data_IF_448328757065
#
_entry.id   IF_448328757065
#
_cell.length_a   1.000
_cell.length_b   1.000
_cell.length_c   1.000
_cell.angle_alpha   90.00
_cell.angle_beta   90.00
_cell.angle_gamma   90.00
#
_symmetry.space_group_name_H-M   'P 1'
#
loop_
_entity.id
_entity.type
_entity.pdbx_description
1 polymer ?
#
# COMPACT_ATOMS: atom_id res chain seq x y z
N UNK A 1 -8.93 -0.99 0.44
CA UNK A 1 -10.42 -2.49 -0.01
C UNK A 1 -9.49 -3.72 0.77
N UNK A 2 -9.69 -4.00 2.10
CA UNK A 2 -9.63 -5.27 2.11
C UNK A 2 -10.37 -5.99 1.46
N UNK A 3 -9.84 -7.39 0.87
CA UNK A 3 -10.41 -8.27 0.55
C UNK A 3 -10.05 -9.80 1.22
N UNK A 4 -11.55 -10.16 1.91
CA UNK A 4 -11.78 -11.67 2.64
C UNK A 4 -11.82 -12.79 1.33
N UNK A 5 -11.54 -13.97 1.43
CA UNK A 5 -12.00 -14.51 0.83
C UNK A 5 -13.33 -15.24 0.71
N UNK A 6 -14.22 -15.17 -0.41
CA UNK A 6 -15.91 -15.95 -0.40
C UNK A 6 -16.21 -16.68 -0.17
N UNK A 7 -17.59 -16.99 0.72
CA UNK A 7 -17.95 -18.56 1.16
C UNK A 7 -17.75 -19.40 -0.01
N UNK A 8 -16.87 -20.63 0.27
CA UNK A 8 -16.34 -21.89 -0.39
C UNK A 8 -15.19 -21.39 -1.04
N UNK A 9 -14.09 -20.49 -0.53
CA UNK A 9 -12.93 -19.98 -1.21
C UNK A 9 -12.29 -20.06 0.22
N UNK A 10 -10.93 -20.24 -0.14
CA UNK A 10 -9.86 -19.93 0.94
C UNK A 10 -8.62 -19.26 0.27
N UNK A 11 -7.87 -18.44 1.02
CA UNK A 11 -6.75 -17.33 0.69
C UNK A 11 -5.55 -17.89 0.62
N UNK A 12 -4.47 -18.58 0.08
CA UNK A 12 -3.34 -19.34 0.79
C UNK A 12 -2.46 -18.29 0.28
N UNK A 13 -1.26 -17.37 0.92
CA UNK A 13 -0.78 -16.04 0.63
C UNK A 13 1.01 -17.10 0.36
N UNK A 14 1.42 -16.81 -0.73
CA UNK A 14 2.77 -17.87 -1.34
C UNK A 14 3.64 -16.60 -1.16
N UNK A 15 4.36 -16.36 -0.33
CA UNK A 15 5.24 -15.59 0.18
C UNK A 15 6.86 -15.78 -1.05
N UNK A 16 7.11 -14.31 -1.38
CA UNK A 16 8.43 -14.45 -2.23
C UNK A 16 9.79 -15.18 -1.83
N UNK A 17 10.72 -14.64 -2.44
CA UNK A 17 11.99 -15.85 -1.98
C UNK A 17 12.53 -14.99 -0.31
N UNK A 18 12.68 -15.65 0.78
CA UNK A 18 13.19 -15.55 1.88
C UNK A 18 14.48 -14.49 2.27
N UNK A 19 14.24 -13.93 2.84
CA UNK A 19 15.57 -12.31 2.95
C UNK A 19 15.34 -11.38 2.04
N UNK A 20 14.42 -11.11 1.44
CA UNK A 20 13.71 -9.62 0.53
C UNK A 20 12.67 -9.14 1.17
N UNK A 21 12.52 -8.36 2.40
CA UNK A 21 11.42 -7.92 3.33
C UNK A 21 11.38 -5.74 3.25
N UNK A 22 10.14 -5.56 2.72
CA UNK A 22 9.04 -6.87 2.05
C UNK A 22 9.00 -7.07 0.58
N UNK A 23 8.26 -8.53 0.32
CA UNK A 23 8.49 -9.56 -0.56
C UNK A 23 7.71 -8.66 -1.65
N UNK A 24 8.29 -8.73 -2.53
CA UNK A 24 7.91 -7.88 -3.82
C UNK A 24 7.18 -9.17 -5.10
N UNK A 25 7.51 -10.48 -5.00
CA UNK A 25 6.85 -11.41 -5.38
C UNK A 25 5.79 -12.18 -5.27
N UNK A 26 5.52 -11.74 -3.90
CA UNK A 26 4.74 -12.94 -3.45
C UNK A 26 3.09 -12.97 -4.30
N UNK A 27 2.25 -14.07 -4.16
CA UNK A 27 1.03 -14.61 -5.29
C UNK A 27 -0.43 -14.82 -4.01
N UNK A 28 -0.82 -14.66 -4.43
CA UNK A 28 -2.03 -15.25 -4.21
C UNK A 28 -2.74 -16.61 -4.12
N UNK A 29 -2.77 -17.68 -3.67
CA UNK A 29 -3.13 -19.01 -4.39
C UNK A 29 -4.71 -19.34 -3.67
N UNK A 30 -5.63 -19.49 -4.44
CA UNK A 30 -7.03 -19.54 -4.09
C UNK A 30 -7.75 -21.08 -4.34
N UNK A 31 -8.20 -21.66 -3.13
CA UNK A 31 -8.65 -22.86 -2.98
C UNK A 31 -9.97 -23.08 -3.10
N UNK A 32 -10.79 -24.03 -3.85
CA UNK A 32 -11.91 -24.13 -2.66
C UNK A 32 -12.36 -24.82 -1.69
N UNK A 33 -13.11 -24.54 -0.63
CA UNK A 33 -13.37 -24.58 0.55
C UNK A 33 -14.57 -25.34 0.85
N UNK A 34 -14.70 -26.97 1.54
CA UNK A 34 -15.92 -27.44 1.42
C UNK A 34 -16.98 -26.85 1.80
N UNK A 35 -18.38 -26.73 1.46
CA UNK A 35 -19.27 -26.30 2.99
C UNK A 35 -20.56 -26.78 2.02
N UNK A 36 -20.95 -28.11 2.10
CA UNK A 36 -21.62 -28.63 2.26
C UNK A 36 -23.08 -28.76 3.28
N UNK A 37 -22.38 -28.29 4.80
CA UNK A 37 -22.83 -28.79 6.43
C UNK A 37 -23.30 -26.94 5.99
N UNK A 38 -23.20 -26.44 4.92
CA UNK A 38 -23.95 -24.60 5.43
C UNK A 38 -24.97 -24.40 4.11
N UNK A 39 -24.98 -25.18 2.93
CA UNK A 39 -25.62 -24.97 1.77
C UNK A 39 -27.18 -24.57 2.29
N UNK A 40 -28.02 -24.90 3.21
CA UNK A 40 -29.13 -24.79 3.14
C UNK A 40 -29.76 -23.53 3.98
N UNK A 41 -28.49 -22.84 4.57
CA UNK A 41 -28.54 -21.46 5.42
C UNK A 41 -28.13 -20.69 4.35
N UNK A 42 -27.00 -20.90 3.67
CA UNK A 42 -26.36 -19.67 2.15
C UNK A 42 -27.42 -19.90 1.24
N UNK A 43 -28.22 -20.85 0.51
CA UNK A 43 -28.76 -20.99 -0.57
C UNK A 43 -27.90 -21.11 -1.66
N UNK A 44 -26.80 -21.66 -1.40
CA UNK A 44 -25.97 -21.29 -2.53
C UNK A 44 -25.13 -23.33 -2.15
N UNK A 45 -25.01 -23.77 -3.58
CA UNK A 45 -24.37 -25.37 -3.76
C UNK A 45 -23.08 -25.11 -3.26
N UNK A 46 -22.50 -26.62 -2.81
CA UNK A 46 -20.81 -26.11 -2.73
C UNK A 46 -20.39 -26.86 -3.81
N UNK A 47 -19.06 -25.89 -4.29
CA UNK A 47 -18.44 -25.68 -5.54
C UNK A 47 -17.39 -27.23 -5.76
N UNK A 48 -17.07 -28.02 -4.21
CA UNK A 48 -16.70 -29.09 -4.69
C UNK A 48 -17.21 -30.43 -5.03
N UNK A 49 -18.92 -30.41 -4.08
CA UNK A 49 -19.14 -31.41 -4.34
C UNK A 49 -20.35 -31.45 -5.48
N UNK A 50 -21.14 -30.08 -5.85
CA UNK A 50 -22.23 -30.00 -6.68
C UNK A 50 -21.50 -30.59 -8.50
N UNK A 51 -22.50 -30.91 -9.20
CA UNK A 51 -21.99 -31.57 -10.64
C UNK A 51 -21.82 -29.70 -10.94
N UNK A 52 -21.28 -29.75 -12.45
CA UNK A 52 -21.18 -28.35 -13.16
C UNK A 52 -22.68 -28.42 -13.62
N UNK A 53 -22.98 -29.13 -13.70
CA UNK A 53 -24.61 -28.69 -14.54
C UNK A 53 -25.49 -28.10 -13.54
N UNK A 54 -25.43 -28.10 -12.03
CA UNK A 54 -25.87 -27.64 -10.59
C UNK A 54 -25.64 -26.27 -10.91
N UNK A 55 -24.28 -26.39 -10.82
CA UNK A 55 -23.51 -24.95 -10.36
C UNK A 55 -23.79 -24.18 -11.76
N UNK A 56 -24.38 -24.18 -13.29
CA UNK A 56 -24.28 -23.46 -14.04
C UNK A 56 -25.74 -22.28 -13.71
N UNK A 57 -26.54 -22.51 -12.84
CA UNK A 57 -27.68 -21.63 -12.25
C UNK A 57 -27.13 -20.58 -11.20
N UNK A 58 -25.72 -20.87 -10.73
CA UNK A 58 -25.15 -20.27 -9.30
C UNK A 58 -24.21 -19.17 -9.94
N UNK A 59 -23.74 -18.12 -9.65
CA UNK A 59 -22.73 -17.18 -9.61
C UNK A 59 -21.71 -17.88 -9.68
N UNK A 60 -20.82 -17.40 -11.18
CA UNK A 60 -19.56 -17.89 -11.47
C UNK A 60 -18.39 -17.93 -10.08
N UNK A 61 -17.72 -18.59 -10.07
CA UNK A 61 -17.03 -18.70 -8.83
C UNK A 61 -15.69 -17.50 -8.75
N UNK A 62 -15.20 -17.15 -7.90
CA UNK A 62 -13.87 -16.18 -7.45
C UNK A 62 -12.86 -16.88 -8.41
N UNK A 63 -12.67 -17.97 -8.84
CA UNK A 63 -12.07 -18.80 -9.30
C UNK A 63 -12.02 -18.28 -10.97
N UNK A 64 -13.24 -18.73 -11.55
CA UNK A 64 -13.36 -18.10 -12.65
C UNK A 64 -13.76 -16.73 -12.99
N UNK A 65 -14.01 -15.55 -12.25
CA UNK A 65 -14.15 -14.93 -12.55
C UNK A 65 -12.40 -13.67 -12.58
N UNK A 66 -12.01 -13.78 -10.99
CA UNK A 66 -10.95 -12.72 -10.63
C UNK A 66 -9.67 -13.86 -10.86
N UNK A 67 -9.57 -15.03 -10.86
CA UNK A 67 -8.20 -15.80 -10.91
C UNK A 67 -7.88 -15.79 -12.56
N UNK A 68 -6.31 -15.96 -12.63
CA UNK A 68 -5.60 -16.27 -13.64
C UNK A 68 -4.96 -17.88 -13.27
N UNK A 69 -5.40 -18.66 -13.64
CA UNK A 69 -5.15 -20.54 -12.95
C UNK A 69 -6.11 -20.31 -11.35
N UNK A 70 -5.07 -20.83 -10.57
CA UNK A 70 -5.27 -20.74 -9.09
C UNK A 70 -5.19 -19.70 -8.68
N UNK A 71 -4.18 -18.40 -8.93
CA UNK A 71 -3.97 -17.34 -8.46
C UNK A 71 -4.82 -16.17 -8.64
N UNK A 72 -4.62 -15.54 -7.46
CA UNK A 72 -6.25 -14.01 -7.59
C UNK A 72 -5.08 -13.15 -8.13
N UNK A 73 -6.06 -12.82 -10.02
CA UNK A 73 -5.31 -12.06 -10.81
C UNK A 73 -5.82 -10.07 -10.07
N UNK A 74 -4.72 -9.51 -10.03
CA UNK A 74 -4.38 -8.00 -9.98
C UNK A 74 -5.50 -7.25 -10.82
N UNK A 75 -5.21 -7.13 -12.44
CA UNK A 75 -5.70 -6.76 -13.09
C UNK A 75 -7.46 -7.21 -13.33
N UNK A 76 -7.94 -8.26 -12.94
CA UNK A 76 -9.03 -8.46 -12.87
C UNK A 76 -9.91 -7.96 -11.97
N UNK A 77 -9.21 -7.87 -10.40
CA UNK A 77 -9.58 -7.42 -9.31
C UNK A 77 -9.62 -5.88 -9.58
N UNK A 78 -8.58 -5.17 -10.07
CA UNK A 78 -8.81 -3.96 -10.48
C UNK A 78 -9.96 -3.43 -11.28
N UNK A 79 -9.93 -4.19 -12.37
CA UNK A 79 -10.96 -3.99 -13.29
C UNK A 79 -12.75 -4.41 -12.97
N UNK A 80 -12.60 -5.08 -11.51
CA UNK A 80 -13.64 -5.69 -10.92
C UNK A 80 -14.71 -4.72 -10.22
N UNK A 81 -13.91 -4.16 -9.58
CA UNK A 81 -14.80 -3.01 -8.39
C UNK A 81 -15.22 -1.88 -9.14
N UNK A 82 -14.71 -1.20 -10.11
CA UNK A 82 -15.13 -0.46 -10.89
C UNK A 82 -16.33 -0.30 -11.67
N UNK A 83 -16.59 -2.11 -11.94
CA UNK A 83 -17.32 -2.25 -12.92
C UNK A 83 -19.17 -2.42 -11.83
N UNK A 84 -18.66 -2.51 -10.49
CA UNK A 84 -19.51 -2.46 -9.30
C UNK A 84 -20.42 -1.35 -9.03
N UNK A 85 -19.20 -0.70 -8.33
CA UNK A 85 -19.46 0.99 -8.54
C UNK A 85 -20.31 1.65 -9.25
N UNK A 86 -20.35 1.59 -11.00
CA UNK A 86 -20.94 1.65 -11.71
C UNK A 86 -22.24 1.53 -11.73
N UNK A 87 -22.04 0.16 -11.72
CA UNK A 87 -23.74 -0.53 -11.29
C UNK A 87 -24.31 0.03 -10.27
N UNK A 88 -23.48 0.35 -9.20
CA UNK A 88 -24.00 0.96 -7.90
C UNK A 88 -24.38 2.37 -7.73
N UNK A 89 -23.99 3.05 -8.27
CA UNK A 89 -23.84 4.24 -8.58
C UNK A 89 -25.23 5.20 -9.27
N UNK A 90 -25.79 3.97 -10.10
CA UNK A 90 -26.75 4.54 -10.45
C UNK A 90 -28.12 4.47 -9.21
N UNK A 91 -28.09 3.46 -8.14
CA UNK A 91 -29.32 3.67 -7.54
C UNK A 91 -28.48 4.49 -5.72
N UNK A 92 -27.30 5.26 -6.39
CA UNK A 92 -26.78 6.28 -5.16
C UNK A 92 -27.69 7.39 -4.88
N UNK A 93 -28.22 8.02 -4.43
CA UNK A 93 -28.92 9.49 -4.14
C UNK A 93 -27.97 10.52 -4.71
N UNK A 94 -26.88 10.58 -4.21
CA UNK A 94 -25.51 10.93 -4.77
C UNK A 94 -25.18 11.41 -6.91
N UNK A 95 -25.94 10.07 -6.86
CA UNK A 95 -25.45 10.42 -8.27
C UNK A 95 -26.32 11.40 -8.95
N UNK A 96 -27.54 12.34 -8.60
CA UNK A 96 -28.51 13.53 -8.95
C UNK A 96 -27.45 14.65 -9.01
N UNK A 97 -26.59 14.66 -7.98
CA UNK A 97 -25.67 15.82 -7.96
C UNK A 97 -24.38 15.68 -8.29
N UNK A 98 -24.05 14.55 -8.26
CA UNK A 98 -22.65 14.74 -8.61
C UNK A 98 -21.95 13.38 -10.04
N UNK A 99 -20.87 13.62 -10.83
CA UNK A 99 -20.46 13.20 -11.91
C UNK A 99 -19.14 11.89 -11.27
N UNK A 100 -19.81 10.86 -11.83
CA UNK A 100 -18.61 9.75 -11.57
C UNK A 100 -18.08 9.35 -12.54
N UNK A 101 -17.14 9.28 -12.84
CA UNK A 101 -16.16 8.96 -13.92
C UNK A 101 -15.26 7.79 -13.49
N UNK A 102 -14.87 6.46 -13.94
CA UNK A 102 -13.83 5.58 -14.15
C UNK A 102 -13.33 5.77 -14.24
N UNK A 103 -11.70 5.72 -13.87
CA UNK A 103 -10.29 5.85 -14.88
C UNK A 103 -9.89 4.41 -15.00
N UNK A 104 -9.43 4.56 -15.95
CA UNK A 104 -8.51 3.30 -16.57
C UNK A 104 -7.31 3.07 -15.67
N UNK A 105 -7.11 1.88 -15.02
CA UNK A 105 -6.27 1.33 -14.01
C UNK A 105 -5.93 -0.23 -14.55
N UNK A 106 -4.90 -0.71 -14.42
CA UNK A 106 -4.55 -2.02 -14.28
C UNK A 106 -4.51 -2.75 -12.85
N UNK A 107 -3.91 -1.75 -11.80
CA UNK A 107 -3.55 -2.02 -10.80
C UNK A 107 -4.57 -1.42 -9.39
N UNK A 108 -4.89 -0.70 -9.42
CA UNK A 108 -6.36 0.35 -9.08
C UNK A 108 -7.28 0.91 -9.43
N UNK A 109 -8.34 0.90 -8.78
CA UNK A 109 -9.44 1.29 -8.71
C UNK A 109 -9.31 3.08 -8.52
N UNK A 110 -9.64 3.57 -9.89
CA UNK A 110 -9.73 5.12 -10.01
C UNK A 110 -10.90 5.59 -10.50
N UNK A 111 -11.50 6.93 -8.93
CA UNK A 111 -12.95 7.39 -9.46
C UNK A 111 -12.33 8.53 -9.79
N UNK A 112 -13.16 9.20 -10.38
CA UNK A 112 -13.04 10.80 -10.41
C UNK A 112 -14.31 11.77 -10.06
N UNK A 113 -15.04 12.08 -8.72
CA UNK A 113 -15.96 12.58 -8.59
C UNK A 113 -16.10 14.14 -9.07
N UNK A 114 -16.89 14.99 -9.37
CA UNK A 114 -17.11 16.04 -9.88
C UNK A 114 -18.91 16.69 -9.16
N UNK A 115 -18.93 17.28 -8.20
CA UNK A 115 -19.99 18.17 -7.75
C UNK A 115 -20.58 18.85 -8.70
N UNK A 116 -21.97 19.70 -8.12
CA UNK A 116 -22.12 20.23 -8.68
C UNK A 116 -21.63 21.69 -8.82
N UNK A 117 -20.77 22.16 -8.24
CA UNK A 117 -19.26 23.07 -8.07
C UNK A 117 -18.53 22.94 -9.04
N UNK A 118 -18.58 21.91 -9.79
CA UNK A 118 -17.12 21.30 -10.65
C UNK A 118 -15.89 21.18 -9.81
N UNK A 119 -16.25 20.87 -8.15
CA UNK A 119 -14.94 20.62 -7.74
C UNK A 119 -15.28 19.26 -7.77
N UNK A 120 -13.86 18.99 -7.75
CA UNK A 120 -13.80 17.34 -7.83
C UNK A 120 -12.56 16.64 -7.13
N UNK A 121 -12.83 15.23 -6.83
CA UNK A 121 -12.28 14.58 -6.23
C UNK A 121 -11.18 13.12 -6.87
N UNK A 122 -10.67 13.30 -6.57
CA UNK A 122 -9.69 11.58 -7.13
C UNK A 122 -9.44 11.03 -6.52
N UNK A 123 -10.11 9.59 -6.16
CA UNK A 123 -10.34 8.37 -5.14
C UNK A 123 -8.97 7.47 -6.10
N UNK A 124 -8.23 7.18 -5.54
CA UNK A 124 -8.03 5.88 -5.93
C UNK A 124 -7.41 4.50 -4.58
N UNK A 125 -8.35 3.77 -5.00
CA UNK A 125 -8.33 2.86 -4.11
C UNK A 125 -7.81 1.33 -4.52
N UNK A 126 -6.61 1.16 -3.67
CA UNK A 126 -6.02 -0.32 -3.41
C UNK A 126 -6.49 -1.45 -3.08
N UNK A 127 -6.09 -2.87 -3.37
CA UNK A 127 -6.63 -3.98 -2.63
C UNK A 127 -5.64 -4.20 -2.03
N UNK A 128 -6.07 -4.98 -0.81
CA UNK A 128 -4.81 -6.28 -0.42
C UNK A 128 -5.37 -6.78 0.62
N UNK A 129 -4.97 -8.28 0.96
CA UNK A 129 -5.38 -9.15 1.17
C UNK A 129 -4.63 -9.29 2.63
N UNK A 130 -4.83 -9.36 4.09
CA UNK A 130 -4.12 -9.12 5.38
C UNK A 130 -3.12 -10.58 4.93
N UNK A 131 -1.66 -10.38 5.89
CA UNK A 131 -1.20 -11.44 6.01
C UNK A 131 -1.15 -12.03 7.65
N UNK A 132 -2.06 -13.09 7.45
CA UNK A 132 -2.22 -14.12 9.16
C UNK A 132 -3.28 -12.50 9.66
N UNK A 133 -2.26 -12.24 11.12
CA UNK A 133 -3.02 -11.28 12.19
C UNK A 133 -2.38 -10.24 11.99
N UNK A 134 -1.46 -9.87 11.32
CA UNK A 134 -0.15 -8.78 11.01
C UNK A 134 -1.08 -7.61 10.44
N UNK A 135 -0.16 -6.65 10.83
CA UNK A 135 -0.28 -5.42 9.70
C UNK A 135 0.27 -4.89 8.84
N UNK A 136 0.54 -6.25 8.39
CA UNK A 136 1.15 -6.82 6.78
C UNK A 136 0.02 -6.85 6.04
N UNK A 137 0.08 -6.36 4.26
CA UNK A 137 -0.62 -6.54 3.31
C UNK A 137 -0.34 -7.07 2.46
N UNK A 138 -0.56 -8.30 1.58
CA UNK A 138 -0.58 -8.54 -0.06
C UNK A 138 -1.38 -7.53 -0.96
N UNK A 139 -0.73 -6.51 -1.13
CA UNK A 139 -1.41 -5.26 -2.11
C UNK A 139 -1.16 -5.08 -3.09
N UNK A 140 -1.83 -4.85 -4.11
CA UNK A 140 -2.03 -4.26 -5.66
C UNK A 140 -0.95 -3.25 -5.95
N UNK A 141 -0.39 -2.41 -5.49
CA UNK A 141 0.02 -1.67 -5.16
C UNK A 141 1.53 -1.98 -6.19
N UNK A 142 1.55 -0.86 -6.86
CA UNK A 142 2.61 -1.52 -7.89
C UNK A 142 3.86 -1.11 -7.16
N UNK A 143 5.19 -1.69 -7.02
CA UNK A 143 6.60 -1.83 -6.50
C UNK A 143 7.04 -1.35 -8.29
N UNK A 144 8.15 -0.31 -8.32
CA UNK A 144 8.76 0.14 -9.42
C UNK A 144 9.66 -0.90 -10.57
N UNK A 145 9.39 -2.03 -10.04
CA UNK A 145 9.63 -2.86 -10.95
C UNK A 145 8.81 -2.78 -12.48
N UNK A 146 9.06 -2.60 -13.74
CA UNK A 146 8.61 -2.03 -14.98
C UNK A 146 7.94 -3.17 -15.80
N UNK A 147 8.00 -4.70 -15.42
CA UNK A 147 7.23 -5.78 -15.51
C UNK A 147 7.25 -6.91 -14.37
N UNK A 148 6.04 -6.68 -13.78
CA UNK A 148 5.16 -7.86 -12.77
C UNK A 148 4.16 -8.65 -12.99
N UNK A 149 3.86 -9.34 -12.85
CA UNK A 149 3.00 -10.25 -12.92
C UNK A 149 1.62 -10.21 -12.55
N UNK A 150 0.72 -10.34 -13.84
CA UNK A 150 -0.88 -10.05 -13.39
C UNK A 150 -1.59 -10.53 -12.18
N UNK A 151 -0.33 -11.79 -11.82
CA UNK A 151 -0.97 -12.35 -10.28
C UNK A 151 0.78 -12.40 -9.30
N UNK A 152 1.38 -11.07 -9.53
CA UNK A 152 2.17 -10.49 -8.33
C UNK A 152 1.33 -9.89 -7.52
N UNK A 153 1.14 -10.13 -5.92
CA UNK A 153 0.60 -9.10 -5.01
C UNK A 153 1.70 -8.80 -3.77
N UNK A 154 2.70 -7.64 -4.06
CA UNK A 154 4.12 -7.09 -3.33
C UNK A 154 3.24 -7.28 -1.68
N UNK A 155 3.95 -6.96 -1.12
CA UNK A 155 3.66 -6.72 0.58
C UNK A 155 3.76 -4.98 0.84
N UNK A 156 2.55 -4.78 1.18
CA UNK A 156 2.58 -3.41 1.54
C UNK A 156 3.09 -2.93 3.32
N UNK A 157 3.39 -1.96 3.43
CA UNK A 157 3.33 -1.60 4.71
C UNK A 157 2.64 -0.60 5.33
N UNK A 158 1.81 -0.37 4.32
CA UNK A 158 1.02 1.18 4.17
C UNK A 158 0.16 1.12 5.41
N UNK A 159 -0.04 0.11 5.86
CA UNK A 159 -1.30 -0.17 7.63
C UNK A 159 -0.62 -0.04 8.51
N UNK A 160 0.56 -0.85 8.73
CA UNK A 160 1.41 -0.54 9.83
C UNK A 160 2.07 0.67 9.79
N UNK A 161 2.49 1.40 8.80
CA UNK A 161 3.23 2.58 8.92
C UNK A 161 2.05 3.74 9.33
N UNK A 162 0.78 3.55 8.83
CA UNK A 162 -0.43 4.47 9.33
C UNK A 162 -0.80 4.18 10.70
N UNK A 163 -0.29 2.87 11.26
CA UNK A 163 -0.50 2.96 12.59
C UNK A 163 0.63 3.17 13.37
N UNK A 164 1.76 3.67 12.76
CA UNK A 164 2.74 4.25 13.49
C UNK A 164 2.58 5.72 13.70
N UNK A 165 2.19 6.41 12.72
CA UNK A 165 1.74 7.78 12.77
C UNK A 165 0.81 8.15 13.40
N UNK A 166 -0.33 6.98 13.71
CA UNK A 166 -1.18 7.11 14.24
C UNK A 166 -1.09 7.07 16.36
N UNK A 167 -0.22 5.99 16.71
CA UNK A 167 0.59 6.37 17.97
C UNK A 167 1.26 7.49 17.97
N UNK A 168 2.17 7.73 17.29
CA UNK A 168 2.60 9.19 17.31
C UNK A 168 1.83 9.90 17.64
N UNK A 169 0.53 10.29 16.87
CA UNK A 169 -0.66 11.48 17.30
C UNK A 169 -1.00 11.69 18.32
N UNK A 170 -1.06 9.64 18.68
CA UNK A 170 -1.95 9.78 20.31
C UNK A 170 -1.19 10.24 21.60
N UNK A 171 0.22 10.12 21.17
CA UNK A 171 1.37 10.34 22.16
C UNK A 171 1.72 11.61 21.69
N UNK A 172 1.71 12.65 21.05
CA UNK A 172 2.19 13.74 21.18
C UNK A 172 1.26 14.77 21.92
N UNK A 173 2.22 15.95 22.09
CA UNK A 173 0.85 17.09 22.47
C UNK A 173 -0.12 17.70 21.19
N UNK A 174 -0.54 18.74 21.76
CA UNK A 174 -1.83 19.20 21.21
C UNK A 174 -1.09 20.27 19.79
N UNK A 175 0.21 20.68 20.62
CA UNK A 175 1.12 22.02 19.70
C UNK A 175 2.29 21.06 18.42
N UNK A 176 2.05 19.57 18.47
CA UNK A 176 3.03 19.39 17.75
C UNK A 176 2.81 19.59 15.86
N UNK A 177 4.35 19.37 15.61
CA UNK A 177 4.16 20.04 14.11
C UNK A 177 4.63 18.91 13.12
N UNK A 178 4.88 17.54 13.53
CA UNK A 178 5.37 16.53 13.02
C UNK A 178 4.80 16.16 11.33
N UNK A 179 3.44 16.41 11.42
CA UNK A 179 2.46 16.29 9.98
C UNK A 179 2.97 17.48 9.33
N UNK A 180 3.17 18.54 9.88
CA UNK A 180 2.89 19.52 8.87
C UNK A 180 4.10 19.74 8.62
N UNK A 181 5.65 19.59 9.56
CA UNK A 181 6.47 19.42 8.73
C UNK A 181 6.90 18.57 7.87
N UNK A 182 6.45 17.32 7.85
CA UNK A 182 6.49 16.50 6.49
C UNK A 182 6.14 16.77 5.68
N UNK A 183 4.33 17.72 5.41
CA UNK A 183 3.65 18.15 4.15
C UNK A 183 4.40 19.39 3.74
N UNK A 184 5.08 20.23 4.52
CA UNK A 184 5.85 21.08 3.95
C UNK A 184 7.19 20.21 3.33
N UNK A 185 7.71 19.54 3.77
CA UNK A 185 8.61 18.79 2.53
C UNK A 185 8.38 18.00 2.14
N UNK A 186 7.05 17.43 1.77
CA UNK A 186 6.65 17.05 0.36
C UNK A 186 6.60 17.95 -0.40
N UNK A 187 5.78 19.38 -0.21
CA UNK A 187 5.65 20.55 -0.88
C UNK A 187 6.86 20.93 -1.64
N UNK A 188 7.76 20.77 -0.89
CA UNK A 188 9.15 21.41 -1.30
C UNK A 188 9.88 20.66 -2.14
N UNK A 189 9.71 19.40 -1.94
CA UNK A 189 10.29 18.16 -2.93
C UNK A 189 9.52 17.91 -3.90
N UNK A 190 8.26 18.46 -4.17
CA UNK A 190 7.69 18.79 -5.66
C UNK A 190 8.10 19.23 -6.47
N UNK A 191 8.63 18.23 -7.48
CA UNK A 191 9.55 18.50 -8.94
C UNK A 191 10.79 17.56 -8.79
N UNK A 192 11.07 17.41 -7.72
CA UNK A 192 12.30 16.83 -7.89
C UNK A 192 12.18 14.74 -7.97
N UNK A 193 13.13 14.18 -8.38
CA UNK A 193 12.93 13.13 -8.50
C UNK A 193 13.03 12.01 -7.31
N UNK A 194 12.58 13.00 -5.99
CA UNK A 194 12.61 11.95 -4.57
C UNK A 194 10.74 11.39 -4.81
N UNK A 195 10.95 10.23 -4.52
CA UNK A 195 9.34 9.75 -4.38
C UNK A 195 9.15 10.15 -2.90
N UNK A 196 7.82 10.33 -2.79
CA UNK A 196 7.22 10.67 -1.74
C UNK A 196 7.44 9.12 -0.57
N UNK A 197 7.11 8.14 -0.94
CA UNK A 197 7.68 7.00 -0.28
C UNK A 197 9.11 7.08 0.58
N UNK A 198 9.97 7.38 0.01
CA UNK A 198 11.60 7.71 0.62
C UNK A 198 11.96 9.03 1.91
N UNK A 199 10.54 10.02 1.03
CA UNK A 199 10.45 11.06 2.40
C UNK A 199 9.89 10.25 3.33
N UNK A 200 8.83 10.03 3.32
CA UNK A 200 7.98 9.28 4.42
C UNK A 200 8.70 8.49 5.31
N UNK A 201 9.61 7.66 4.85
CA UNK A 201 10.59 6.71 5.38
C UNK A 201 11.58 7.84 6.22
N UNK A 202 11.75 8.41 5.56
CA UNK A 202 12.70 9.51 6.26
C UNK A 202 12.26 9.97 7.58
N UNK A 203 10.98 10.98 7.75
CA UNK A 203 9.99 11.00 8.46
C UNK A 203 9.95 10.06 9.50
N UNK A 204 9.40 8.99 9.15
CA UNK A 204 9.47 7.84 10.02
C UNK A 204 10.63 7.59 11.11
N UNK A 205 11.52 7.24 10.58
CA UNK A 205 13.23 7.17 11.11
C UNK A 205 13.27 8.26 12.02
N UNK A 206 12.83 9.62 11.82
CA UNK A 206 13.11 10.83 12.59
C UNK A 206 12.24 10.88 13.71
N UNK A 207 11.26 10.35 13.70
CA UNK A 207 10.23 10.21 14.43
C UNK A 207 10.60 9.42 15.72
N UNK A 208 10.90 7.87 15.10
CA UNK A 208 11.14 7.06 16.05
C UNK A 208 12.53 7.46 16.89
N UNK A 209 13.45 8.15 16.40
CA UNK A 209 14.67 8.52 17.27
C UNK A 209 14.56 9.71 18.27
N UNK A 210 13.44 10.52 17.33
CA UNK A 210 13.54 12.38 18.04
C UNK A 210 12.16 11.92 19.32
N UNK A 211 12.40 13.10 20.65
CA UNK A 211 11.83 13.19 21.47
C UNK A 211 10.49 13.73 20.67
N UNK A 212 9.15 13.10 21.16
CA UNK A 212 7.89 14.11 20.66
C UNK A 212 7.72 15.51 21.08
N UNK A 213 7.92 16.14 22.13
CA UNK A 213 8.25 17.48 22.78
C UNK A 213 9.36 17.94 21.77
N UNK A 214 10.22 17.43 21.17
CA UNK A 214 10.98 18.27 20.01
C UNK A 214 10.38 18.85 18.97
N UNK A 215 9.02 18.20 18.72
CA UNK A 215 8.83 18.39 17.30
C UNK A 215 7.65 20.05 17.44
N UNK A 216 7.85 21.21 18.30
CA UNK A 216 7.34 21.89 17.69
C UNK A 216 7.11 22.85 17.14
N UNK A 217 6.34 23.90 16.71
CA UNK A 217 6.65 25.06 15.62
C UNK A 217 8.27 25.93 15.40
N UNK A 218 8.27 25.99 17.04
CA UNK A 218 9.74 27.03 16.94
C UNK A 218 10.79 26.31 16.34
N UNK A 219 10.87 24.92 16.50
CA UNK A 219 12.08 24.17 15.58
C UNK A 219 11.70 23.47 14.81
N UNK A 220 10.12 24.16 14.16
CA UNK A 220 9.93 23.60 12.48
C UNK A 220 11.55 23.90 11.57
N UNK A 221 12.19 25.01 11.78
CA UNK A 221 13.24 25.06 10.09
C UNK A 221 14.23 24.24 10.97
N UNK A 222 14.79 23.58 12.18
CA UNK A 222 15.73 22.71 12.52
C UNK A 222 15.24 21.35 12.34
N UNK A 223 14.27 21.45 12.24
CA UNK A 223 13.43 19.49 11.91
C UNK A 223 13.23 19.17 10.39
N UNK A 224 13.08 20.34 9.29
CA UNK A 224 13.18 20.59 7.53
C UNK A 224 14.96 20.46 7.57
N UNK A 225 15.54 20.89 8.43
CA UNK A 225 17.50 20.85 7.73
C UNK A 225 17.76 19.34 8.46
N UNK A 226 16.84 18.77 9.70
CA UNK A 226 17.23 17.35 10.18
C UNK A 226 16.68 16.30 8.88
N UNK A 227 15.49 16.74 8.00
CA UNK A 227 15.16 15.79 7.33
C UNK A 227 15.89 15.63 5.61
N UNK A 228 16.25 17.60 5.62
CA UNK A 228 17.28 17.47 4.34
C UNK A 228 18.65 16.55 4.51
N UNK A 229 19.59 16.71 5.77
CA UNK A 229 20.84 16.41 6.26
C UNK A 229 20.20 14.62 6.65
N UNK A 230 19.66 14.67 6.67
CA UNK A 230 18.62 12.68 6.95
C UNK A 230 19.11 12.44 5.30
N UNK A 231 18.26 12.83 4.11
CA UNK A 231 18.30 12.67 2.98
C UNK A 231 19.66 12.84 2.45
N UNK A 232 20.10 13.30 2.95
CA UNK A 232 21.71 14.04 2.24
C UNK A 232 22.43 12.59 2.77
N UNK A 233 22.40 12.13 3.42
CA UNK A 233 23.49 11.21 4.03
C UNK A 233 23.03 9.71 3.47
N UNK A 234 21.76 9.59 3.12
CA UNK A 234 21.27 8.43 2.39
C UNK A 234 22.13 8.56 0.89
N UNK A 235 21.41 9.59 0.10
CA UNK A 235 22.17 9.89 -0.97
C UNK A 235 23.82 9.57 -1.12
N UNK A 236 24.68 10.30 -0.13
CA UNK A 236 25.86 9.68 -0.07
C UNK A 236 26.57 8.28 0.34
N UNK A 237 25.37 7.70 1.11
CA UNK A 237 25.62 5.88 1.35
C UNK A 237 24.96 5.45 0.94
N UNK A 238 24.04 5.90 -0.28
CA UNK A 238 23.21 4.68 -0.82
C UNK A 238 22.41 4.03 -0.52
N UNK A 239 22.16 4.30 0.67
CA UNK A 239 21.71 3.14 1.40
C UNK A 239 20.55 3.90 2.31
N UNK A 240 19.16 3.36 2.10
CA UNK A 240 18.02 3.77 3.24
C UNK A 240 17.13 2.19 3.37
N UNK A 241 16.79 2.39 4.65
CA UNK A 241 16.37 1.03 5.61
C UNK A 241 15.09 1.12 5.25
N UNK A 242 13.82 0.04 4.81
CA UNK A 242 12.75 0.39 5.42
C UNK A 242 12.35 0.78 6.63
N UNK A 243 11.78 1.23 7.23
CA UNK A 243 11.62 1.55 8.58
C UNK A 243 10.83 0.97 9.26
N UNK A 244 10.39 -0.57 8.88
CA UNK A 244 9.64 -1.59 9.78
C UNK A 244 10.75 -2.82 9.58
N UNK A 245 11.81 -2.37 9.26
CA UNK A 245 12.74 -4.37 8.86
C UNK A 245 13.45 -3.46 10.10
N UNK A 246 13.64 -4.32 11.12
CA UNK A 246 14.75 -4.77 11.90
C UNK A 246 15.29 -2.78 13.25
N UNK A 247 13.66 -2.45 13.06
CA UNK A 247 13.73 -1.08 13.47
C UNK A 247 12.65 -1.54 15.32
N UNK A 248 13.59 -1.67 15.94
CA UNK A 248 13.72 -1.65 17.55
C UNK A 248 12.38 -0.47 18.41
N UNK A 249 12.43 0.39 17.06
CA UNK A 249 11.71 1.96 17.50
C UNK A 249 9.90 1.86 17.37
N UNK A 250 9.53 0.16 16.55
CA UNK A 250 8.48 0.45 15.86
C UNK A 250 7.65 -0.31 17.64
N UNK A 251 6.68 0.31 17.64
CA UNK A 251 5.50 0.23 18.97
C UNK A 251 5.54 -1.08 18.92
N UNK A 252 4.93 -2.24 19.70
CA UNK A 252 4.67 -3.21 20.02
C UNK A 252 2.79 -3.62 19.64
N UNK A 253 2.38 -2.60 19.61
CA UNK A 253 0.83 -2.74 18.94
C UNK A 253 0.98 -2.76 17.56
N UNK A 254 2.02 -2.47 17.08
CA UNK A 254 2.07 -2.65 15.28
C UNK A 254 2.76 -4.25 15.50
N UNK A 255 2.10 -5.05 14.58
CA UNK A 255 2.15 -6.51 14.51
C UNK A 255 2.63 -6.93 13.48
N UNK A 256 3.86 -6.96 13.21
CA UNK A 256 4.52 -7.48 12.16
C UNK A 256 5.05 -9.00 11.95
N UNK A 257 5.14 -9.54 10.68
CA UNK A 257 5.31 -10.70 10.67
C UNK A 257 6.80 -10.53 10.85
N UNK A 258 7.26 -12.03 11.54
CA UNK A 258 8.29 -13.21 12.11
C UNK A 258 9.71 -12.08 11.14
N UNK A 259 9.83 -12.46 9.84
CA UNK A 259 10.38 -12.16 8.64
C UNK A 259 10.78 -10.58 8.60
N UNK A 260 10.31 -9.68 9.08
CA UNK A 260 10.72 -8.39 9.26
C UNK A 260 11.72 -8.02 10.78
N UNK A 261 11.18 -8.46 11.39
CA UNK A 261 12.23 -8.77 12.42
C UNK A 261 13.70 -8.97 12.03
N UNK A 262 13.91 -10.25 11.37
CA UNK A 262 15.33 -10.54 11.35
C UNK A 262 15.73 -10.30 9.82
N UNK A 263 15.27 -9.54 8.94
CA UNK A 263 15.20 -9.07 7.91
C UNK A 263 16.94 -8.61 7.79
N UNK A 264 17.47 -8.89 7.11
CA UNK A 264 18.56 -8.28 6.62
C UNK A 264 18.30 -6.69 5.34
N UNK A 265 18.08 -5.64 6.02
CA UNK A 265 18.00 -4.53 5.25
C UNK A 265 17.96 -4.77 3.78
N UNK A 266 16.46 -4.19 3.04
CA UNK A 266 16.33 -3.78 1.80
C UNK A 266 16.28 -2.26 1.89
N UNK A 267 17.73 -1.84 1.37
CA UNK A 267 17.90 -0.70 0.78
C UNK A 267 16.77 -0.18 -0.13
N UNK A 268 15.81 0.93 -0.09
CA UNK A 268 15.02 1.40 -0.91
C UNK A 268 15.75 1.82 -2.22
N UNK A 269 16.80 2.12 -2.13
CA UNK A 269 17.74 2.21 -3.31
C UNK A 269 18.49 1.61 -4.02
N UNK A 270 18.11 0.41 -3.74
CA UNK A 270 18.89 -0.73 -5.12
C UNK A 270 18.77 -0.28 -6.47
N UNK A 271 17.92 0.12 -6.78
CA UNK A 271 18.16 1.03 -8.36
C UNK A 271 19.36 2.15 -8.13
N UNK A 272 19.37 2.74 -7.62
CA UNK A 272 20.14 3.68 -7.61
C UNK A 272 21.55 3.16 -7.68
N UNK A 273 21.93 2.10 -7.15
CA UNK A 273 23.38 1.74 -6.60
C UNK A 273 23.33 0.59 -8.04
N UNK A 274 22.58 0.58 -8.54
CA UNK A 274 22.31 -0.02 -10.24
C UNK A 274 22.93 0.44 -11.45
N UNK A 275 22.18 2.10 -11.49
CA UNK A 275 22.35 3.06 -12.45
C UNK A 275 22.74 4.08 -11.77
N UNK A 276 24.30 4.12 -12.31
CA UNK A 276 25.08 5.56 -11.48
C UNK A 276 24.72 7.06 -11.98
N UNK A 277 23.89 6.70 -13.27
CA UNK A 277 23.98 8.06 -13.75
C UNK A 277 22.54 8.72 -13.23
N UNK A 278 21.69 7.82 -12.74
CA UNK A 278 20.17 8.19 -12.01
C UNK A 278 20.83 8.80 -10.92
N UNK A 279 22.10 8.30 -10.50
CA UNK A 279 22.85 9.16 -8.61
C UNK A 279 23.17 10.15 -9.03
N UNK A 280 23.80 10.24 -10.10
CA UNK A 280 24.97 12.11 -10.01
C UNK A 280 23.77 13.00 -10.32
N UNK A 281 22.81 12.60 -11.17
CA UNK A 281 21.58 13.54 -11.20
C UNK A 281 20.74 13.81 -10.07
N UNK A 282 20.57 13.04 -9.20
CA UNK A 282 19.83 13.18 -7.88
C UNK A 282 20.76 13.91 -7.30
N UNK A 283 21.94 13.87 -6.70
CA UNK A 283 22.44 14.22 -6.36
C UNK A 283 23.08 16.54 -6.81
N UNK A 284 22.82 16.28 -8.00
CA UNK A 284 22.72 17.50 -8.53
C UNK A 284 21.69 18.51 -8.51
N UNK A 285 20.28 17.76 -8.66
CA UNK A 285 19.00 18.27 -8.55
C UNK A 285 18.78 18.76 -6.44
N UNK A 286 19.29 17.55 -6.11
CA UNK A 286 19.22 17.59 -4.61
C UNK A 286 20.48 18.90 -3.51
N UNK A 287 21.68 19.30 -4.53
CA UNK A 287 22.26 20.23 -4.69
C UNK A 287 21.08 21.85 -4.59
N UNK A 288 20.52 21.68 -5.82
CA UNK A 288 19.96 23.03 -5.86
C UNK A 288 18.78 23.14 -4.92
N UNK A 289 18.63 22.35 -3.65
CA UNK A 289 17.83 22.51 -3.04
C UNK A 289 18.20 22.96 -1.80
N UNK A 290 19.32 22.29 -1.32
CA UNK A 290 19.73 23.12 -0.62
C UNK A 290 20.78 25.07 -0.49
N UNK A 291 20.40 25.20 -1.44
CA UNK A 291 21.13 26.83 -2.13
C UNK A 291 19.61 27.71 -1.82
N UNK A 292 18.46 26.87 -1.47
CA UNK A 292 17.34 27.66 -1.12
C UNK A 292 17.08 27.82 0.30
#
# INVERSE_FOLDING_TARGET
VLLTAPHGHVFHLELGTAGQWPARNSCICVEFQCTCGEEQEMGKLCFLHSSQDQLRNQEPSLLDTLCTGSYLDVEKTARWLPMLVRAAWTSLPESAAHQLKVLPSSRSCRLHLTDSFNQTVFLEMMFGVQQGDSDIFLSTQQTEAIFTSSTTWPQSCAVAEAAFFRHVATHAQEDSFHLRCMQACACILVGYNFSAYKLKTVVLHLLAGTPLESWHKSILHQRMDDIVQYLRRFLEEKHLDHFLTGNEAVPAEIVLPQGFEVARLLSLFQHLVQEPANHVWVLREFKKLQDR
#
